data_IF_714341670503
#
_entry.id   IF_714341670503
#
_cell.length_a   1.000
_cell.length_b   1.000
_cell.length_c   1.000
_cell.angle_alpha   90.00
_cell.angle_beta   90.00
_cell.angle_gamma   90.00
#
_symmetry.space_group_name_H-M   'P 1'
#
loop_
_entity.id
_entity.type
_entity.pdbx_description
1 polymer ?
#
# COMPACT_ATOMS: atom_id res chain seq x y z
N UNK A 1 26.44 22.63 7.04
CA UNK A 1 25.43 22.53 7.70
C UNK A 1 24.57 21.58 8.34
N UNK A 2 24.19 21.66 9.77
CA UNK A 2 23.79 20.51 10.73
C UNK A 2 21.97 20.42 10.46
N UNK A 3 21.94 19.31 9.52
CA UNK A 3 20.33 19.29 9.13
C UNK A 3 19.60 18.82 10.32
N UNK A 4 18.67 19.69 9.73
CA UNK A 4 17.24 19.42 10.93
C UNK A 4 16.87 18.32 11.01
N UNK A 5 16.85 18.20 12.97
CA UNK A 5 16.04 17.04 13.52
C UNK A 5 15.09 16.31 13.46
N UNK A 6 14.98 15.22 12.26
CA UNK A 6 13.87 14.98 12.16
C UNK A 6 13.81 13.26 12.73
N UNK A 7 14.47 13.18 13.44
CA UNK A 7 14.05 11.93 14.43
C UNK A 7 12.93 11.59 15.22
N UNK A 8 12.16 12.43 15.27
CA UNK A 8 10.95 12.10 15.61
C UNK A 8 10.19 11.41 14.40
N UNK A 9 10.52 11.58 13.51
CA UNK A 9 9.50 10.59 12.42
C UNK A 9 10.48 8.99 11.94
N UNK A 10 11.80 9.04 12.47
CA UNK A 10 12.52 8.06 12.30
C UNK A 10 13.22 8.14 10.99
N UNK A 11 12.95 9.12 10.48
CA UNK A 11 13.81 9.47 9.43
C UNK A 11 15.14 9.78 9.47
N UNK A 12 16.60 9.18 8.16
CA UNK A 12 17.78 9.31 8.67
C UNK A 12 17.93 10.13 7.03
N UNK A 13 18.51 10.91 6.96
CA UNK A 13 19.51 11.70 6.20
C UNK A 13 20.01 10.85 4.93
N UNK A 14 20.77 11.00 4.08
CA UNK A 14 21.76 10.63 3.33
C UNK A 14 23.20 10.92 4.39
N UNK A 15 23.85 9.89 4.34
CA UNK A 15 25.34 9.79 5.10
C UNK A 15 26.45 9.23 3.78
N UNK A 16 26.22 9.86 2.88
CA UNK A 16 27.52 9.66 1.50
C UNK A 16 28.15 10.55 1.82
N UNK A 17 29.53 10.11 2.00
CA UNK A 17 30.94 10.59 1.24
C UNK A 17 31.43 11.68 -0.09
N UNK A 18 30.75 11.07 -1.18
CA UNK A 18 30.72 11.18 -2.27
C UNK A 18 29.70 11.46 -3.37
N UNK A 19 29.22 12.94 -2.87
CA UNK A 19 27.22 13.29 -2.80
C UNK A 19 28.09 13.89 -4.51
N UNK A 20 27.38 13.49 -5.60
CA UNK A 20 26.93 13.62 -6.72
C UNK A 20 26.24 15.27 -7.11
N UNK A 21 27.20 16.22 -7.64
CA UNK A 21 26.32 17.51 -7.86
C UNK A 21 25.09 17.37 -9.43
N UNK A 22 24.50 18.33 -9.28
CA UNK A 22 23.88 18.18 -10.24
C UNK A 22 22.46 19.65 -10.42
N UNK A 23 21.94 19.59 -11.14
CA UNK A 23 21.19 21.08 -11.37
C UNK A 23 19.46 20.51 -11.63
N UNK A 24 18.70 21.11 -10.96
CA UNK A 24 17.02 20.80 -10.85
C UNK A 24 16.87 21.27 -12.61
N UNK A 25 17.50 21.97 -12.68
CA UNK A 25 17.28 22.51 -14.32
C UNK A 25 18.27 21.47 -15.08
N UNK A 26 16.94 20.49 -16.67
CA UNK A 26 17.95 19.79 -17.54
C UNK A 26 18.52 20.89 -18.44
N UNK A 27 19.90 20.73 -18.65
CA UNK A 27 20.69 21.50 -19.81
C UNK A 27 20.97 20.98 -21.12
N UNK A 28 20.22 19.66 -20.98
CA UNK A 28 20.10 19.31 -22.42
C UNK A 28 18.71 18.89 -22.66
N UNK A 29 18.41 18.86 -23.92
CA UNK A 29 17.19 18.95 -24.16
C UNK A 29 16.69 18.02 -25.79
N UNK A 30 16.07 17.02 -25.74
CA UNK A 30 15.39 16.26 -24.98
C UNK A 30 16.19 15.32 -24.14
N UNK A 31 15.31 15.52 -22.74
CA UNK A 31 15.86 14.58 -21.77
C UNK A 31 16.17 13.33 -22.14
N UNK A 32 17.57 12.27 -21.95
CA UNK A 32 17.64 11.42 -22.40
C UNK A 32 17.17 10.54 -20.87
N UNK A 33 16.21 9.78 -21.59
CA UNK A 33 15.58 8.80 -20.52
C UNK A 33 15.59 7.48 -20.25
N UNK A 34 15.81 6.08 -19.50
CA UNK A 34 16.10 4.59 -19.83
C UNK A 34 14.67 4.50 -20.18
N UNK A 35 14.54 3.18 -20.14
CA UNK A 35 13.07 3.14 -20.86
C UNK A 35 12.35 3.18 -19.61
N UNK A 36 12.71 2.60 -18.66
CA UNK A 36 11.70 2.18 -17.20
C UNK A 36 11.18 3.24 -16.72
N UNK A 37 12.53 4.71 -17.12
CA UNK A 37 11.75 5.46 -16.59
C UNK A 37 10.77 6.58 -17.65
N UNK A 38 10.85 6.63 -18.69
CA UNK A 38 9.86 6.66 -19.56
C UNK A 38 8.71 6.03 -19.23
N UNK A 39 8.47 4.84 -19.07
CA UNK A 39 7.59 3.92 -18.50
C UNK A 39 6.95 4.44 -17.34
N UNK A 40 7.59 4.61 -16.08
CA UNK A 40 7.16 4.81 -15.22
C UNK A 40 6.42 6.59 -15.17
N UNK A 41 6.87 7.43 -15.83
CA UNK A 41 6.82 8.70 -16.44
C UNK A 41 5.80 8.49 -17.18
N UNK A 42 5.38 8.13 -18.51
CA UNK A 42 3.99 7.64 -18.95
C UNK A 42 3.10 7.06 -18.04
N UNK A 43 3.30 5.99 -16.92
CA UNK A 43 2.16 5.82 -16.13
C UNK A 43 1.82 6.74 -15.23
N UNK A 44 2.52 7.51 -14.47
CA UNK A 44 2.34 8.52 -13.52
C UNK A 44 1.59 9.63 -14.27
N UNK A 45 1.98 9.75 -15.60
CA UNK A 45 0.81 10.96 -16.54
C UNK A 45 -0.87 10.56 -16.52
N UNK A 46 -0.67 9.10 -17.56
CA UNK A 46 -1.72 8.76 -18.20
C UNK A 46 -2.89 7.90 -16.93
N UNK A 47 -1.89 6.93 -16.14
CA UNK A 47 -2.61 4.97 -16.15
C UNK A 47 -2.65 5.65 -14.50
N UNK A 48 -1.87 6.46 -13.58
CA UNK A 48 -2.00 5.95 -11.67
C UNK A 48 -3.45 6.61 -11.53
N UNK A 49 -3.92 5.28 -10.83
CA UNK A 49 -5.08 5.51 -10.08
C UNK A 49 -5.32 6.85 -9.53
N UNK A 50 -6.72 7.40 -9.70
CA UNK A 50 -6.86 8.84 -8.65
C UNK A 50 -6.68 9.85 -8.54
N UNK A 51 -5.48 10.17 -9.81
CA UNK A 51 -4.86 11.43 -10.41
C UNK A 51 -5.49 11.87 -11.17
N UNK A 52 -6.42 13.26 -10.87
CA UNK A 52 -7.13 13.83 -11.97
C UNK A 52 -7.20 13.53 -13.50
N UNK A 53 -6.47 12.62 -13.85
CA UNK A 53 -6.44 12.10 -15.33
C UNK A 53 -8.36 11.21 -15.33
N UNK A 54 -8.63 11.96 -16.79
CA UNK A 54 -9.82 11.44 -17.71
C UNK A 54 -9.87 9.30 -17.61
N UNK A 55 -8.70 9.15 -17.73
CA UNK A 55 -8.25 7.67 -17.72
C UNK A 55 -8.22 7.02 -16.88
N UNK A 56 -7.59 7.31 -15.49
CA UNK A 56 -7.57 6.65 -14.27
C UNK A 56 -8.25 6.26 -13.21
N UNK A 57 -8.54 5.05 -13.09
CA UNK A 57 -9.58 4.61 -12.97
C UNK A 57 -9.43 4.82 -11.26
N UNK A 58 -10.65 3.69 -10.35
CA UNK A 58 -10.47 4.31 -8.75
C UNK A 58 -9.98 3.12 -8.06
N UNK A 59 -9.67 3.23 -7.76
CA UNK A 59 -8.58 2.29 -6.83
C UNK A 59 -8.37 2.64 -5.53
N UNK A 60 -9.32 2.13 -4.74
CA UNK A 60 -9.47 1.85 -3.16
C UNK A 60 -8.04 1.60 -2.41
N UNK A 61 -6.98 1.15 -2.95
CA UNK A 61 -5.98 0.49 -2.40
C UNK A 61 -5.14 2.41 -2.24
N UNK A 62 -5.37 3.38 -3.29
CA UNK A 62 -4.77 4.64 -3.60
C UNK A 62 -5.41 5.63 -2.97
N UNK A 63 -6.98 5.31 -2.61
CA UNK A 63 -7.60 6.61 -2.30
C UNK A 63 -8.02 6.16 -0.39
N UNK A 64 -7.94 5.66 -0.36
CA UNK A 64 -8.79 4.96 1.21
C UNK A 64 -7.83 4.89 2.39
N UNK A 65 -8.28 6.28 2.88
CA UNK A 65 -7.14 6.17 4.62
C UNK A 65 -7.54 4.88 5.52
N UNK A 66 -8.56 4.25 5.01
CA UNK A 66 -8.55 2.75 6.07
C UNK A 66 -7.30 1.69 5.93
N UNK A 67 -7.01 1.56 4.11
CA UNK A 67 -5.82 1.06 3.60
C UNK A 67 -4.45 1.99 3.80
N UNK A 68 -4.24 2.80 3.99
CA UNK A 68 -3.46 3.79 4.09
C UNK A 68 -1.84 2.94 4.27
N UNK A 69 -1.80 2.79 5.55
CA UNK A 69 -0.87 2.21 5.81
C UNK A 69 -0.23 0.99 5.25
N UNK A 70 -1.46 0.28 5.05
CA UNK A 70 -1.29 -1.13 4.11
C UNK A 70 -0.36 -0.92 2.61
N UNK A 71 -1.73 0.27 1.76
CA UNK A 71 -0.77 0.44 0.52
C UNK A 71 0.51 0.73 0.19
N UNK A 72 0.63 1.79 1.44
CA UNK A 72 2.09 2.15 1.61
C UNK A 72 3.06 1.66 2.06
N UNK A 73 2.97 0.14 2.84
CA UNK A 73 4.06 -0.80 3.11
C UNK A 73 4.03 -1.26 1.75
N UNK A 74 3.09 -1.61 0.66
CA UNK A 74 3.36 -2.59 -0.42
C UNK A 74 4.05 -1.40 -1.24
N UNK A 75 3.83 -0.70 -1.30
CA UNK A 75 4.39 0.64 -2.10
C UNK A 75 6.21 0.76 -1.51
N UNK A 76 6.11 0.93 -0.46
CA UNK A 76 7.60 0.92 -0.13
C UNK A 76 8.50 -0.36 -0.28
N UNK A 77 7.59 -1.45 0.32
CA UNK A 77 8.29 -2.90 -0.01
C UNK A 77 9.25 -2.71 -1.38
N UNK A 78 7.91 -2.53 -2.56
CA UNK A 78 8.33 -2.73 -3.72
C UNK A 78 9.62 -1.69 -4.27
N UNK A 79 9.51 -0.56 -3.77
CA UNK A 79 10.18 0.82 -4.06
C UNK A 79 11.46 0.48 -3.39
N UNK A 80 11.88 -0.85 -2.56
CA UNK A 80 12.90 -1.32 -1.80
C UNK A 80 13.20 0.09 -0.81
N UNK A 81 12.47 0.46 -0.16
CA UNK A 81 12.14 1.96 0.97
C UNK A 81 12.22 1.55 2.05
N UNK A 82 12.89 1.59 3.58
CA UNK A 82 12.66 1.57 4.44
C UNK A 82 12.05 2.66 5.06
N UNK A 83 11.37 2.59 6.59
CA UNK A 83 11.02 3.41 7.17
C UNK A 83 11.73 4.61 7.77
N UNK A 84 13.35 4.29 7.49
CA UNK A 84 14.50 5.44 7.81
C UNK A 84 14.36 6.45 6.38
N UNK A 85 13.70 5.97 5.11
CA UNK A 85 13.96 6.39 3.76
C UNK A 85 12.38 7.66 3.87
N UNK A 86 11.74 7.76 4.53
CA UNK A 86 10.40 7.93 4.37
C UNK A 86 10.16 9.28 5.34
N UNK A 87 9.45 10.34 5.35
CA UNK A 87 9.37 11.26 6.28
C UNK A 87 7.83 12.12 5.73
N UNK A 88 6.83 12.13 6.13
CA UNK A 88 5.73 12.60 6.16
C UNK A 88 6.05 14.02 7.45
N UNK A 89 5.75 15.33 6.95
CA UNK A 89 5.91 16.51 7.64
C UNK A 89 4.27 17.25 7.34
N UNK A 90 4.44 18.36 8.39
CA UNK A 90 3.27 19.11 8.19
C UNK A 90 3.84 20.66 7.19
N UNK A 91 5.25 21.03 7.70
CA UNK A 91 5.53 21.87 6.63
C UNK A 91 7.39 21.03 6.10
N UNK A 92 7.74 21.46 5.34
CA UNK A 92 9.44 20.95 5.44
C UNK A 92 10.21 22.51 5.30
N UNK A 93 11.03 21.92 5.84
CA UNK A 93 11.92 23.13 6.39
C UNK A 93 12.69 23.76 5.31
N UNK A 94 12.90 24.91 4.90
CA UNK A 94 14.23 25.23 3.99
C UNK A 94 15.62 24.70 4.08
N UNK A 95 16.37 24.76 4.63
CA UNK A 95 17.40 24.00 5.28
C UNK A 95 17.19 22.44 4.55
N UNK A 96 16.13 21.39 4.84
CA UNK A 96 15.98 20.48 4.41
C UNK A 96 15.91 20.23 2.51
N UNK A 97 15.10 21.54 2.04
CA UNK A 97 15.45 21.69 0.61
C UNK A 97 16.76 22.19 -0.32
N UNK A 98 17.04 22.90 0.86
CA UNK A 98 19.19 22.94 0.51
C UNK A 98 20.17 22.21 0.51
N UNK A 99 19.12 20.84 1.58
CA UNK A 99 20.41 19.57 2.06
C UNK A 99 20.08 18.87 0.15
N UNK A 100 19.21 19.11 -0.48
CA UNK A 100 19.05 18.02 -1.20
C UNK A 100 19.38 18.75 -3.01
N UNK A 101 18.59 20.06 -2.94
CA UNK A 101 18.81 20.86 -4.07
C UNK A 101 20.17 20.82 -5.09
N UNK A 102 21.46 20.88 -4.91
CA UNK A 102 22.78 20.71 -5.24
C UNK A 102 23.36 19.77 -5.67
N UNK A 103 23.68 18.99 -4.60
CA UNK A 103 24.08 17.59 -4.58
C UNK A 103 23.14 16.62 -3.21
N UNK A 104 23.61 15.18 -4.11
CA UNK A 104 22.49 13.90 -3.70
C UNK A 104 23.41 12.86 -3.68
N UNK A 105 23.41 11.95 -2.38
CA UNK A 105 24.14 10.66 -2.60
C UNK A 105 23.19 9.64 -3.55
N UNK A 106 23.77 8.97 -4.64
CA UNK A 106 22.98 8.23 -5.59
C UNK A 106 22.86 7.12 -5.06
N UNK A 107 22.84 6.23 -4.40
CA UNK A 107 22.96 4.83 -3.95
C UNK A 107 22.15 4.71 -2.65
N UNK A 108 21.34 5.88 -2.43
CA UNK A 108 20.20 5.77 -1.27
C UNK A 108 19.27 6.15 -2.14
N UNK A 109 17.66 5.99 -1.70
CA UNK A 109 16.53 6.59 -1.29
C UNK A 109 16.18 7.30 -0.76
N UNK A 110 15.50 8.63 -0.54
CA UNK A 110 14.61 9.67 -0.11
C UNK A 110 13.50 9.87 0.05
N UNK A 111 12.47 10.13 0.57
CA UNK A 111 11.03 10.26 0.43
C UNK A 111 10.69 11.57 1.74
N UNK A 112 10.41 12.81 1.27
CA UNK A 112 9.90 13.85 2.60
C UNK A 112 8.63 14.07 1.64
N UNK A 113 7.65 14.19 2.28
CA UNK A 113 6.41 14.26 2.08
C UNK A 113 5.76 15.53 2.78
N UNK A 114 4.68 16.68 2.42
CA UNK A 114 3.48 16.93 2.85
C UNK A 114 2.53 15.93 2.63
N UNK A 115 1.61 16.39 3.51
CA UNK A 115 0.21 15.58 2.96
C UNK A 115 -1.65 15.96 3.56
N UNK A 116 -2.46 16.36 2.72
CA UNK A 116 -3.57 16.72 3.16
C UNK A 116 -4.33 15.65 4.54
N UNK A 117 -5.03 16.68 4.83
CA UNK A 117 -5.97 15.59 6.11
C UNK A 117 -6.18 14.24 5.80
N UNK A 118 -7.10 14.05 4.81
CA UNK A 118 -7.83 13.04 4.07
C UNK A 118 -7.41 12.52 2.94
N UNK A 119 -6.05 12.75 3.21
CA UNK A 119 -5.00 12.05 1.88
C UNK A 119 -4.68 10.50 2.75
N UNK A 120 -4.50 9.43 1.60
CA UNK A 120 -3.40 8.42 1.68
C UNK A 120 -2.02 8.74 1.76
N UNK A 121 -0.86 8.20 2.03
CA UNK A 121 0.36 8.39 2.47
C UNK A 121 0.79 7.96 0.38
N UNK A 122 -0.30 6.62 -0.10
CA UNK A 122 0.42 6.75 -1.37
C UNK A 122 -0.23 7.80 -2.50
N UNK A 123 -1.57 8.34 -2.00
CA UNK A 123 -1.67 9.28 -2.46
C UNK A 123 -1.14 10.45 -3.20
N UNK A 124 -0.84 10.73 -2.02
CA UNK A 124 -0.22 12.04 -1.34
C UNK A 124 1.70 11.52 -2.35
N UNK A 125 2.29 10.25 -1.80
CA UNK A 125 2.93 10.04 -2.90
C UNK A 125 3.69 10.28 -4.41
N UNK A 126 2.31 9.77 -4.83
CA UNK A 126 1.97 9.62 -6.50
C UNK A 126 2.00 11.69 -7.11
N UNK A 127 1.34 12.01 -6.04
CA UNK A 127 0.77 13.46 -6.71
C UNK A 127 2.05 14.00 -6.35
N UNK A 128 2.61 14.22 -5.43
CA UNK A 128 3.62 15.30 -5.71
C UNK A 128 4.80 14.28 -6.80
N UNK A 129 5.39 13.03 -6.83
CA UNK A 129 5.91 13.04 -8.30
C UNK A 129 5.37 13.49 -9.78
N UNK A 130 4.13 13.08 -9.96
CA UNK A 130 3.17 14.01 -10.77
C UNK A 130 3.65 15.13 -11.10
N UNK A 131 3.37 16.00 -9.38
CA UNK A 131 3.56 17.59 -10.04
C UNK A 131 4.83 18.13 -10.03
N UNK A 132 6.08 17.38 -9.34
CA UNK A 132 7.34 17.66 -9.77
C UNK A 132 7.86 17.43 -11.15
N UNK A 133 7.37 16.31 -12.14
CA UNK A 133 7.54 15.90 -13.45
C UNK A 133 6.92 16.92 -14.36
N UNK A 134 5.19 17.22 -13.84
CA UNK A 134 4.63 18.19 -14.39
C UNK A 134 5.10 19.27 -14.96
N UNK A 135 5.69 19.78 -13.67
CA UNK A 135 6.27 21.39 -13.37
C UNK A 135 7.61 21.44 -14.12
N UNK A 136 8.28 20.30 -13.85
CA UNK A 136 9.20 20.39 -14.84
C UNK A 136 10.48 20.07 -13.40
N UNK A 137 10.22 20.28 -12.46
CA UNK A 137 10.99 20.31 -11.01
C UNK A 137 11.73 18.67 -11.17
N UNK A 138 12.48 17.96 -11.70
CA UNK A 138 13.26 16.70 -11.81
C UNK A 138 14.36 17.11 -12.38
N UNK A 139 15.29 16.04 -12.24
CA UNK A 139 16.29 15.27 -13.11
C UNK A 139 16.74 14.16 -12.63
N UNK A 140 17.57 13.17 -13.35
CA UNK A 140 18.25 12.05 -13.30
C UNK A 140 19.32 12.34 -12.93
N UNK A 141 19.82 11.43 -12.17
CA UNK A 141 21.50 12.09 -11.88
C UNK A 141 22.09 10.04 -11.28
N UNK A 142 22.91 9.74 -12.43
CA UNK A 142 23.29 8.14 -11.79
C UNK A 142 22.25 7.18 -11.95
N UNK A 143 21.36 7.33 -12.67
CA UNK A 143 19.95 6.69 -12.81
C UNK A 143 18.53 6.41 -11.13
N UNK A 144 19.12 7.90 -10.72
CA UNK A 144 17.91 8.19 -9.52
C UNK A 144 17.75 9.30 -10.15
N UNK A 145 15.89 9.26 -10.14
CA UNK A 145 15.42 10.33 -9.91
C UNK A 145 15.02 11.22 -8.84
N UNK A 146 15.76 12.10 -9.07
CA UNK A 146 15.43 13.58 -7.94
C UNK A 146 14.57 14.65 -8.19
N UNK A 147 12.95 15.16 -7.69
CA UNK A 147 12.36 15.87 -7.90
C UNK A 147 12.06 16.63 -6.11
N UNK A 148 11.15 18.35 -7.02
CA UNK A 148 10.80 18.62 -5.79
C UNK A 148 9.06 19.46 -6.17
N UNK A 149 8.64 19.31 -5.28
CA UNK A 149 6.87 18.98 -5.43
C UNK A 149 7.19 20.99 -4.81
N UNK A 150 6.19 21.63 -5.38
CA UNK A 150 5.75 23.13 -4.81
C UNK A 150 4.96 23.73 -5.26
N UNK A 151 3.71 24.76 -3.79
CA UNK A 151 3.26 24.78 -3.87
C UNK A 151 2.61 25.73 -5.21
N UNK A 152 3.51 26.94 -5.26
CA UNK A 152 3.53 27.93 -6.20
C UNK A 152 4.39 27.75 -7.22
N UNK A 153 4.11 28.39 -8.54
CA UNK A 153 5.20 28.47 -9.41
C UNK A 153 6.04 29.15 -9.48
N UNK A 154 5.97 29.80 -8.71
CA UNK A 154 7.28 30.84 -7.91
C UNK A 154 8.58 30.29 -7.22
N UNK A 155 8.46 29.00 -7.50
CA UNK A 155 9.11 28.00 -6.93
C UNK A 155 10.06 28.46 -5.54
N UNK A 156 9.64 29.21 -4.59
CA UNK A 156 10.10 29.68 -3.53
C UNK A 156 10.43 28.49 -2.24
N UNK A 157 11.38 28.35 -2.06
CA UNK A 157 11.75 27.45 -1.02
C UNK A 157 11.18 27.24 -0.07
N UNK A 158 10.75 28.06 0.50
CA UNK A 158 9.51 28.45 1.93
C UNK A 158 8.50 27.27 1.34
N UNK A 159 7.51 27.12 -0.09
CA UNK A 159 6.51 26.84 -0.43
C UNK A 159 6.94 24.83 -1.12
N UNK A 160 8.00 24.15 -0.68
CA UNK A 160 8.36 23.28 -0.82
C UNK A 160 7.11 22.59 -0.21
N UNK A 161 7.03 21.25 -0.90
CA UNK A 161 5.23 20.36 -0.48
C UNK A 161 6.08 19.19 -0.54
N UNK A 162 7.12 18.52 -1.49
CA UNK A 162 8.04 17.29 -1.70
C UNK A 162 9.41 17.46 -1.82
N UNK A 163 9.82 16.49 -1.24
CA UNK A 163 10.95 15.82 -1.92
C UNK A 163 11.16 14.66 -1.84
N UNK A 164 11.76 14.15 -3.23
CA UNK A 164 12.24 12.73 -3.74
C UNK A 164 13.35 12.20 -4.46
N UNK A 165 14.39 11.73 -3.77
CA UNK A 165 15.22 10.41 -5.03
C UNK A 165 14.69 9.26 -5.12
N UNK A 166 14.46 8.75 -5.99
CA UNK A 166 13.80 7.14 -6.00
C UNK A 166 14.72 6.77 -6.89
N UNK A 167 14.70 5.33 -7.40
CA UNK A 167 14.73 4.76 -8.62
C UNK A 167 13.74 4.06 -9.30
N UNK A 168 14.03 4.84 -10.41
CA UNK A 168 12.03 4.76 -11.43
C UNK A 168 11.78 3.25 -11.58
N UNK A 169 12.69 2.45 -11.69
CA UNK A 169 12.70 1.03 -11.80
C UNK A 169 11.91 0.55 -10.59
N UNK A 170 11.52 0.59 -9.49
CA UNK A 170 11.42 0.34 -8.38
C UNK A 170 10.06 0.97 -8.23
N UNK A 171 9.89 2.51 -8.45
CA UNK A 171 8.63 3.19 -8.70
C UNK A 171 7.61 2.31 -9.94
N UNK A 172 7.54 2.57 -11.08
CA UNK A 172 7.20 1.31 -11.81
C UNK A 172 6.58 0.48 -11.57
N UNK A 173 7.42 -0.65 -10.70
CA UNK A 173 6.92 -1.87 -10.07
C UNK A 173 6.12 -1.47 -9.19
N UNK A 174 6.24 -0.89 -7.95
CA UNK A 174 5.19 -0.30 -7.42
C UNK A 174 3.68 0.18 -8.22
N UNK A 175 3.88 0.66 -8.91
CA UNK A 175 2.48 1.01 -9.68
C UNK A 175 1.86 -0.06 -10.31
N UNK A 176 2.96 -0.56 -10.74
CA UNK A 176 2.43 -2.02 -11.54
C UNK A 176 1.22 -2.78 -10.34
N UNK A 177 1.85 -3.26 -8.94
CA UNK A 177 1.73 -4.05 -8.11
C UNK A 177 -0.04 -2.65 -7.61
N UNK A 178 0.13 -1.66 -8.00
CA UNK A 178 -1.00 -1.12 -6.95
C UNK A 178 -2.39 -1.39 -7.91
N UNK A 179 -1.85 -1.35 -9.50
CA UNK A 179 -3.23 -1.71 -10.63
C UNK A 179 -3.42 -2.66 -10.83
N UNK A 180 -2.47 -4.39 -10.29
CA UNK A 180 -3.05 -4.88 -10.15
C UNK A 180 -3.60 -5.37 -8.78
N UNK A 181 -4.90 -5.49 -9.02
CA UNK A 181 -5.73 -5.81 -7.85
C UNK A 181 -5.13 -6.67 -6.88
N UNK A 182 -4.81 -6.09 -5.65
CA UNK A 182 -4.81 -7.36 -4.84
C UNK A 182 -5.52 -7.94 -4.35
N UNK A 183 -5.31 -9.29 -4.44
CA UNK A 183 -6.86 -10.07 -4.24
C UNK A 183 -7.18 -9.95 -2.86
N UNK A 184 -8.29 -9.89 -2.56
CA UNK A 184 -9.17 -9.92 -1.11
C UNK A 184 -8.50 -11.18 -0.38
N UNK A 185 -7.73 -12.21 -0.88
CA UNK A 185 -6.95 -13.36 0.00
C UNK A 185 -5.89 -12.67 0.04
N UNK A 186 -5.07 -12.11 -0.53
CA UNK A 186 -4.09 -11.47 -0.14
C UNK A 186 -4.08 -10.51 1.20
N UNK A 187 -4.83 -9.50 0.67
CA UNK A 187 -5.83 -8.49 1.87
C UNK A 187 -5.57 -9.45 3.07
N UNK A 188 -6.69 -10.22 3.04
CA UNK A 188 -6.87 -11.22 4.65
C UNK A 188 -5.70 -12.03 4.86
N UNK A 189 -4.66 -12.88 4.19
CA UNK A 189 -3.47 -12.97 4.36
C UNK A 189 -2.44 -11.65 5.40
N UNK A 190 -2.64 -10.80 4.71
CA UNK A 190 -1.22 -9.62 5.27
C UNK A 190 -1.60 -9.00 6.77
N UNK A 191 -3.65 -9.22 6.64
CA UNK A 191 -4.16 -8.39 7.71
C UNK A 191 -3.90 -9.30 9.13
N UNK A 192 -4.05 -10.72 8.92
CA UNK A 192 -3.47 -12.11 9.69
C UNK A 192 -2.38 -11.48 10.38
N UNK A 193 -1.33 -11.84 9.28
CA UNK A 193 0.32 -11.68 9.58
C UNK A 193 0.43 -10.35 10.05
N UNK A 194 -0.33 -9.45 10.11
CA UNK A 194 -0.41 -7.92 11.21
C UNK A 194 -0.64 -7.88 12.65
N UNK A 195 -1.30 -8.75 12.29
CA UNK A 195 -2.29 -9.51 13.71
C UNK A 195 -1.50 -10.68 14.40
N UNK A 196 -0.15 -11.22 14.25
CA UNK A 196 0.85 -11.69 14.73
C UNK A 196 0.40 -13.16 14.52
N UNK A 197 -0.18 -13.69 13.15
CA UNK A 197 -0.95 -14.93 12.75
C UNK A 197 0.58 -15.34 11.62
N UNK A 198 1.22 -16.52 11.93
CA UNK A 198 1.54 -17.61 10.54
C UNK A 198 0.50 -17.66 9.74
N UNK A 199 0.98 -17.62 8.11
CA UNK A 199 0.05 -17.88 7.06
C UNK A 199 0.41 -18.88 6.31
N UNK A 200 -0.27 -20.28 6.24
CA UNK A 200 0.49 -21.03 5.62
C UNK A 200 -0.47 -21.69 4.50
N UNK A 201 -0.04 -21.93 3.13
CA UNK A 201 -0.32 -22.28 2.16
C UNK A 201 -1.13 -21.47 1.11
N UNK A 202 -0.52 -20.52 1.38
CA UNK A 202 -0.96 -19.07 0.17
C UNK A 202 0.08 -19.70 -1.28
N UNK A 203 1.10 -20.44 -1.09
CA UNK A 203 2.32 -20.34 -2.35
C UNK A 203 2.27 -21.94 -2.67
N UNK A 204 1.21 -22.48 -2.08
CA UNK A 204 1.65 -24.43 -2.62
C UNK A 204 0.74 -25.05 -3.22
N UNK A 205 0.88 -24.85 -4.89
CA UNK A 205 -0.84 -25.07 -5.77
C UNK A 205 -0.79 -26.59 -6.14
N UNK A 206 0.16 -27.53 -5.21
CA UNK A 206 -0.56 -28.67 -4.66
C UNK A 206 -0.82 -29.40 -3.56
N UNK A 207 -1.13 -28.24 -2.83
CA UNK A 207 -2.35 -29.00 -2.12
C UNK A 207 -3.55 -28.30 -2.33
N UNK A 208 -4.44 -29.01 -3.09
CA UNK A 208 -6.12 -28.96 -2.57
C UNK A 208 -6.80 -28.94 -1.33
N UNK A 209 -6.30 -27.77 -1.08
CA UNK A 209 -7.20 -27.54 0.27
C UNK A 209 -9.13 -27.05 0.16
N UNK A 210 -9.77 -27.53 0.47
CA UNK A 210 -11.20 -27.07 0.90
C UNK A 210 -11.15 -25.85 1.00
N UNK A 211 -10.51 -24.67 0.81
CA UNK A 211 -10.36 -23.48 1.53
C UNK A 211 -8.86 -22.76 1.06
N UNK A 212 -8.69 -21.32 1.07
CA UNK A 212 -7.87 -20.54 0.69
C UNK A 212 -6.51 -20.37 1.26
N UNK A 213 -6.39 -20.81 2.83
CA UNK A 213 -4.90 -20.70 3.63
C UNK A 213 -5.45 -20.99 4.91
N UNK A 214 -4.47 -21.63 5.45
CA UNK A 214 -4.02 -21.27 7.03
C UNK A 214 -3.96 -20.22 7.93
N UNK A 215 -4.22 -19.98 8.81
CA UNK A 215 -3.75 -19.01 9.59
C UNK A 215 -3.65 -19.76 11.00
N UNK A 216 -2.87 -19.36 11.92
CA UNK A 216 -2.51 -19.86 13.34
C UNK A 216 -1.63 -18.55 14.52
N UNK A 217 -1.61 -19.04 15.34
CA UNK A 217 -1.35 -17.71 16.51
C UNK A 217 -1.59 -18.86 17.84
N UNK A 218 -0.25 -19.09 17.91
CA UNK A 218 -0.33 -20.27 19.30
C UNK A 218 -1.09 -21.08 19.34
N UNK A 219 -1.87 -21.95 19.60
CA UNK A 219 -2.09 -22.96 19.37
C UNK A 219 -3.41 -23.15 18.99
N UNK A 220 -3.91 -21.87 18.51
CA UNK A 220 -5.61 -21.80 17.37
C UNK A 220 -5.08 -21.80 15.73
N UNK A 221 -5.97 -22.54 15.22
CA UNK A 221 -5.16 -22.78 13.46
C UNK A 221 -7.03 -22.55 13.45
N UNK A 222 -6.72 -21.98 12.12
CA UNK A 222 -7.72 -21.09 11.77
C UNK A 222 -7.79 -21.76 9.99
N UNK A 223 -9.03 -22.01 9.30
CA UNK A 223 -8.86 -22.60 7.81
C UNK A 223 -9.65 -20.91 7.19
N UNK A 224 -8.92 -20.51 6.41
CA UNK A 224 -9.69 -19.08 6.26
C UNK A 224 -10.00 -19.18 4.61
N UNK A 225 -11.46 -18.81 4.13
CA UNK A 225 -11.91 -19.21 2.84
C UNK A 225 -12.20 -17.89 2.60
N UNK A 226 -12.12 -17.21 1.33
CA UNK A 226 -12.26 -15.69 0.89
C UNK A 226 -13.16 -16.23 -0.28
N UNK A 227 -14.49 -15.65 -0.15
CA UNK A 227 -15.38 -15.25 -1.31
C UNK A 227 -16.14 -14.03 -1.97
N UNK A 228 -16.08 -13.99 -3.30
CA UNK A 228 -16.47 -13.23 -4.01
C UNK A 228 -17.37 -13.27 -4.83
N UNK A 229 -18.00 -12.14 -4.70
CA UNK A 229 -19.49 -11.93 -5.57
C UNK A 229 -19.80 -11.10 -6.27
N UNK A 230 -19.26 -10.54 -7.04
CA UNK A 230 -19.06 -8.74 -7.64
C UNK A 230 -20.61 -8.92 -8.66
N UNK A 231 -21.39 -9.93 -8.71
CA UNK A 231 -22.69 -9.45 -9.54
C UNK A 231 -23.66 -9.40 -9.04
N UNK A 232 -23.79 -9.98 -7.21
CA UNK A 232 -24.59 -9.87 -6.76
C UNK A 232 -25.17 -9.29 -6.00
N UNK A 233 -26.44 -9.00 -5.47
CA UNK A 233 -27.10 -8.03 -3.93
C UNK A 233 -27.17 -8.79 -3.20
N UNK A 234 -27.47 -9.80 -3.54
CA UNK A 234 -27.84 -11.01 -2.29
C UNK A 234 -26.87 -12.32 -2.76
N UNK A 235 -26.45 -13.14 -1.68
CA UNK A 235 -26.23 -14.24 -2.36
C UNK A 235 -27.20 -15.37 -2.72
N UNK A 236 -27.40 -16.03 -3.75
CA UNK A 236 -28.79 -17.43 -3.49
C UNK A 236 -28.68 -18.22 -2.42
N UNK A 237 -29.79 -18.59 -1.93
CA UNK A 237 -29.37 -19.88 -0.90
C UNK A 237 -28.96 -20.90 -1.29
N UNK A 238 -28.73 -21.44 -2.80
CA UNK A 238 -27.48 -22.65 -2.94
C UNK A 238 -26.08 -22.63 -2.94
N UNK A 239 -25.98 -21.03 -3.30
CA UNK A 239 -24.56 -20.99 -2.54
C UNK A 239 -24.16 -20.82 -0.63
N UNK A 240 -25.09 -20.50 -0.48
CA UNK A 240 -24.77 -20.53 1.20
C UNK A 240 -25.18 -22.26 1.50
N UNK A 241 -25.87 -22.80 1.54
CA UNK A 241 -26.04 -24.38 1.52
C UNK A 241 -24.76 -24.89 1.21
N UNK A 242 -24.49 -24.18 0.11
CA UNK A 242 -22.78 -24.91 -0.27
C UNK A 242 -21.22 -24.67 0.78
N UNK A 243 -21.45 -22.98 1.29
CA UNK A 243 -20.86 -23.07 1.88
C UNK A 243 -21.33 -23.65 3.15
N UNK A 244 -22.25 -23.54 3.66
CA UNK A 244 -22.84 -24.70 5.21
C UNK A 244 -21.77 -25.99 4.74
N UNK A 245 -22.21 -26.64 3.87
CA UNK A 245 -22.04 -28.35 3.77
C UNK A 245 -20.82 -28.02 3.66
N UNK A 246 -19.85 -27.13 2.95
CA UNK A 246 -17.95 -27.03 3.11
C UNK A 246 -17.76 -27.13 4.39
N UNK A 247 -18.11 -26.04 5.10
CA UNK A 247 -17.77 -25.67 6.46
C UNK A 247 -18.18 -27.10 7.41
N UNK A 248 -19.15 -27.34 7.78
CA UNK A 248 -19.49 -29.01 8.72
C UNK A 248 -18.90 -30.25 8.07
N UNK A 249 -18.30 -30.50 6.95
CA UNK A 249 -17.75 -31.74 6.36
C UNK A 249 -16.73 -31.72 6.59
N UNK A 250 -15.93 -30.44 6.64
CA UNK A 250 -14.05 -30.85 6.22
C UNK A 250 -13.13 -29.71 7.57
N UNK A 251 -13.61 -29.39 7.98
CA UNK A 251 -12.66 -28.21 8.88
C UNK A 251 -13.04 -28.43 10.59
N UNK A 252 -14.19 -29.54 11.17
CA UNK A 252 -14.49 -29.34 12.39
C UNK A 252 -13.46 -30.41 12.92
N UNK A 253 -12.82 -31.11 12.49
CA UNK A 253 -11.69 -31.68 13.86
C UNK A 253 -10.52 -30.99 14.26
N UNK A 254 -10.04 -30.03 13.70
CA UNK A 254 -8.26 -29.64 14.11
C UNK A 254 -8.60 -27.51 13.71
N UNK A 255 -9.86 -27.06 13.17
CA UNK A 255 -9.54 -25.89 13.08
C UNK A 255 -10.69 -24.89 12.94
N UNK A 256 -10.64 -23.64 13.46
CA UNK A 256 -12.10 -23.12 13.49
C UNK A 256 -12.32 -22.38 11.73
N UNK A 257 -13.13 -22.58 11.52
CA UNK A 257 -13.40 -21.97 9.80
C UNK A 257 -13.50 -20.50 10.21
N UNK A 258 -12.90 -19.80 8.83
CA UNK A 258 -13.31 -18.46 8.78
C UNK A 258 -13.84 -17.88 7.55
N UNK A 259 -14.63 -17.59 7.52
CA UNK A 259 -15.34 -17.35 6.16
C UNK A 259 -14.89 -15.72 5.74
N UNK A 260 -13.82 -15.01 5.12
CA UNK A 260 -13.86 -13.86 4.61
C UNK A 260 -14.99 -13.53 3.04
N UNK A 261 -15.70 -12.57 3.38
CA UNK A 261 -17.02 -11.87 2.99
C UNK A 261 -17.73 -10.94 2.67
N UNK A 262 -18.36 -10.11 1.80
CA UNK A 262 -18.78 -9.42 1.86
C UNK A 262 -20.54 -9.61 2.76
N UNK A 263 -20.46 -9.50 3.61
CA UNK A 263 -21.74 -9.64 4.84
C UNK A 263 -22.80 -8.68 4.37
N UNK A 264 -23.39 -7.55 3.45
CA UNK A 264 -24.03 -7.52 2.85
C UNK A 264 -24.79 -8.07 2.15
N UNK A 265 -24.04 -8.86 1.57
CA UNK A 265 -25.18 -9.97 0.52
C UNK A 265 -25.43 -10.98 1.54
N UNK A 266 -25.22 -11.33 2.76
CA UNK A 266 -26.27 -12.23 3.57
C UNK A 266 -26.95 -11.82 4.03
N UNK A 267 -28.45 -12.38 4.26
CA UNK A 267 -29.67 -12.00 5.19
C UNK A 267 -28.59 -12.62 6.12
N UNK A 268 -30.07 -11.89 7.74
CA UNK A 268 -29.58 -11.88 8.89
C UNK A 268 -29.76 -13.82 9.46
N UNK A 269 -31.11 -14.54 9.09
CA UNK A 269 -30.99 -15.69 8.85
C UNK A 269 -29.74 -16.27 8.71
N UNK A 270 -29.16 -16.20 7.10
CA UNK A 270 -27.71 -16.99 6.99
C UNK A 270 -26.88 -16.92 7.82
N UNK A 271 -26.77 -15.24 8.29
CA UNK A 271 -25.35 -15.23 9.15
C UNK A 271 -25.75 -16.30 10.31
N UNK A 272 -27.16 -16.31 10.60
CA UNK A 272 -27.22 -17.24 11.95
C UNK A 272 -26.80 -18.48 11.61
N UNK A 273 -26.98 -19.11 10.67
CA UNK A 273 -27.13 -20.31 10.22
C UNK A 273 -25.78 -20.74 10.07
N UNK A 274 -24.84 -19.78 9.33
CA UNK A 274 -23.18 -19.65 9.36
C UNK A 274 -22.62 -19.83 10.66
N UNK A 275 -23.17 -18.82 11.64
CA UNK A 275 -22.51 -18.91 13.29
C UNK A 275 -23.09 -20.28 13.98
N UNK A 276 -24.28 -20.83 13.52
CA UNK A 276 -24.41 -21.94 14.48
C UNK A 276 -23.38 -23.55 14.19
N UNK A 277 -23.29 -23.30 13.29
CA UNK A 277 -21.64 -24.08 12.12
C UNK A 277 -20.65 -23.54 12.82
N UNK A 278 -20.16 -22.32 13.87
CA UNK A 278 -19.15 -22.14 14.23
C UNK A 278 -17.96 -21.47 13.01
N UNK A 279 -18.79 -20.86 12.35
CA UNK A 279 -17.87 -20.00 11.36
C UNK A 279 -17.80 -18.91 11.64
N UNK A 280 -16.96 -18.25 11.75
CA UNK A 280 -16.35 -17.01 12.11
C UNK A 280 -16.62 -16.34 10.51
N UNK A 281 -17.39 -15.27 10.51
CA UNK A 281 -17.54 -14.08 9.55
C UNK A 281 -16.76 -13.08 9.86
N UNK A 282 -15.53 -12.75 8.70
CA UNK A 282 -15.41 -11.28 8.64
C UNK A 282 -15.48 -10.67 7.58
N UNK A 283 -15.56 -9.37 7.64
CA UNK A 283 -16.08 -8.47 6.48
C UNK A 283 -15.14 -7.26 6.18
N UNK A 284 -14.96 -6.58 4.81
CA UNK A 284 -13.82 -5.92 4.74
C UNK A 284 -13.94 -4.46 6.18
N UNK A 285 -14.65 -4.40 6.79
CA UNK A 285 -14.85 -3.41 8.14
C UNK A 285 -14.11 -4.40 9.26
N UNK A 286 -13.65 -5.91 9.45
CA UNK A 286 -13.16 -6.18 10.28
C UNK A 286 -11.77 -6.63 9.88
N UNK A 287 -11.30 -6.43 8.67
CA UNK A 287 -9.65 -6.58 7.66
C UNK A 287 -9.31 -5.34 7.96
N UNK A 288 -10.27 -4.19 7.29
CA UNK A 288 -9.43 -3.05 8.16
C UNK A 288 -9.14 -2.36 9.32
N UNK A 289 -9.62 -2.97 10.45
CA UNK A 289 -9.43 -3.26 12.25
C UNK A 289 -8.14 -4.13 12.41
N UNK A 290 -8.09 -5.16 11.13
CA UNK A 290 -6.85 -6.15 11.42
C UNK A 290 -5.79 -5.51 11.26
N UNK A 291 -5.79 -4.55 9.90
CA UNK A 291 -4.92 -3.72 9.54
C UNK A 291 -4.20 -2.68 10.58
N UNK A 292 -5.39 -2.61 11.63
CA UNK A 292 -4.69 -1.63 12.15
C UNK A 292 -3.81 -2.04 13.56
N UNK A 293 -3.42 -3.54 13.35
CA UNK A 293 -3.32 -4.27 14.42
C UNK A 293 -4.45 -5.28 15.75
N UNK A 294 -5.57 -4.45 15.38
CA UNK A 294 -6.57 -4.80 16.12
C UNK A 294 -6.72 -6.42 16.09
N UNK A 295 -6.86 -7.56 16.61
CA UNK A 295 -6.88 -9.14 16.79
C UNK A 295 -8.36 -9.52 16.95
N UNK A 296 -9.06 -9.12 15.68
CA UNK A 296 -10.69 -9.36 15.43
C UNK A 296 -10.99 -11.06 15.66
N UNK A 297 -10.45 -11.59 15.32
CA UNK A 297 -10.31 -13.10 15.93
C UNK A 297 -10.71 -13.44 17.26
N UNK A 298 -9.69 -13.22 17.52
CA UNK A 298 -9.47 -13.16 19.25
C UNK A 298 -10.37 -12.12 20.20
N UNK A 299 -10.95 -11.27 19.17
CA UNK A 299 -12.36 -10.51 20.17
C UNK A 299 -13.91 -11.24 19.92
N UNK A 300 -13.78 -11.50 18.88
CA UNK A 300 -15.23 -12.64 18.25
C UNK A 300 -15.19 -13.92 19.40
N UNK A 301 -14.00 -14.51 19.50
CA UNK A 301 -13.50 -15.68 20.91
C UNK A 301 -13.81 -15.21 22.11
N UNK A 302 -13.71 -13.71 22.12
CA UNK A 302 -14.24 -13.98 23.80
C UNK A 302 -15.53 -13.34 24.06
N UNK A 303 -16.20 -13.82 23.13
CA UNK A 303 -17.86 -13.08 23.10
C UNK A 303 -18.25 -14.20 22.69
N UNK A 304 -18.15 -15.26 22.42
CA UNK A 304 -18.39 -17.12 22.18
C UNK A 304 -18.03 -17.87 23.44
#
# INVERSE_FOLDING_TARGET
>A
MKPVDLSFTGFEFDNCKNKKKYSIFHKEYPLILSRDMLMAIEYLLWYVPNINSIQSSKNDMVESIDFDDFSFDIVMENMNLKKEDVAFLDYINPLIVNFYRDEICTNCQKIILTRYENESKTKSLLRHIRNAIAHGYFNVVDGILIGFDFKNENYKIDDCTGIFKIRPENLLKALKILDLEVTEEKLASIALKKTGYEVEGFEDENIKLGFDFWAKKGNKRYAVEVKKYPEHKTLPQDAIDKLIKEFSGTYAKNAKPVLFINTSLMTDNEKTKLRREKVILLDVKNIKKMLRGIDILKEIEKHE
#
